data_IF_145347720313
#
_entry.id   IF_145347720313
#
_cell.length_a   1.000
_cell.length_b   1.000
_cell.length_c   1.000
_cell.angle_alpha   90.00
_cell.angle_beta   90.00
_cell.angle_gamma   90.00
#
_symmetry.space_group_name_H-M   'P 1'
#
loop_
_entity.id
_entity.type
_entity.pdbx_description
1 polymer ?
#
# COMPACT_ATOMS: atom_id res chain seq x y z
N UNK A 1 -29.62 -16.20 0.26
CA UNK A 1 -30.81 -17.24 0.22
C UNK A 1 -32.61 -16.76 0.37
N UNK A 2 -32.25 -15.55 1.42
CA UNK A 2 -33.49 -14.94 1.62
C UNK A 2 -33.57 -13.88 0.83
N UNK A 3 -33.05 -13.07 -0.23
CA UNK A 3 -32.91 -11.75 -1.05
C UNK A 3 -33.21 -12.94 -2.71
N UNK A 4 -33.37 -14.23 -2.31
CA UNK A 4 -33.68 -14.40 -3.85
C UNK A 4 -35.26 -15.25 -3.58
N UNK A 5 -36.03 -15.06 -2.67
CA UNK A 5 -37.82 -15.28 -3.21
C UNK A 5 -38.74 -14.39 -2.69
N UNK A 6 -37.73 -12.84 -3.25
CA UNK A 6 -38.91 -11.64 -3.68
C UNK A 6 -38.65 -11.12 -5.21
N UNK A 7 -38.14 -11.79 -5.88
CA UNK A 7 -37.74 -11.73 -7.22
C UNK A 7 -39.00 -12.49 -8.05
N UNK A 8 -40.19 -11.80 -7.88
CA UNK A 8 -41.31 -12.58 -9.00
C UNK A 8 -40.69 -12.98 -10.32
N UNK A 9 -40.50 -14.10 -10.68
CA UNK A 9 -40.07 -14.90 -11.65
C UNK A 9 -40.54 -14.63 -12.87
N UNK A 10 -41.94 -13.81 -13.10
CA UNK A 10 -43.03 -13.02 -14.37
C UNK A 10 -41.99 -12.04 -14.48
N UNK A 11 -41.74 -11.34 -13.06
CA UNK A 11 -40.73 -10.04 -13.91
C UNK A 11 -39.52 -10.07 -14.42
N UNK A 12 -38.76 -10.65 -14.31
CA UNK A 12 -37.47 -11.05 -14.95
C UNK A 12 -37.80 -11.38 -16.52
N UNK A 13 -38.76 -12.20 -16.85
CA UNK A 13 -39.08 -12.64 -17.89
C UNK A 13 -39.30 -11.54 -18.62
N UNK A 14 -40.01 -10.36 -18.11
CA UNK A 14 -40.93 -8.96 -18.82
C UNK A 14 -39.79 -7.90 -18.66
N UNK A 15 -38.80 -7.91 -18.18
CA UNK A 15 -37.93 -7.37 -18.54
C UNK A 15 -37.08 -7.39 -19.59
N UNK A 16 -36.43 -8.24 -20.19
CA UNK A 16 -35.46 -8.78 -20.66
C UNK A 16 -36.43 -9.03 -22.21
N UNK A 17 -37.94 -9.21 -22.68
CA UNK A 17 -38.57 -9.35 -23.60
C UNK A 17 -38.85 -8.00 -24.38
N UNK A 18 -38.13 -7.71 -25.30
CA UNK A 18 -39.00 -6.48 -25.92
C UNK A 18 -40.02 -7.46 -27.23
N UNK A 19 -41.43 -6.77 -26.44
CA UNK A 19 -42.55 -7.30 -27.30
C UNK A 19 -42.30 -7.88 -28.81
N UNK A 20 -42.13 -8.81 -28.54
CA UNK A 20 -42.59 -9.47 -30.33
C UNK A 20 -43.83 -9.78 -30.93
N UNK A 21 -43.84 -8.72 -31.36
CA UNK A 21 -45.11 -8.53 -32.20
C UNK A 21 -45.31 -9.97 -32.56
N UNK A 22 -46.77 -10.52 -32.20
CA UNK A 22 -47.19 -11.99 -32.51
C UNK A 22 -47.16 -12.02 -34.11
N UNK A 23 -46.38 -13.05 -34.60
CA UNK A 23 -46.69 -13.37 -36.01
C UNK A 23 -47.82 -13.88 -35.77
N UNK A 24 -48.33 -13.80 -37.32
CA UNK A 24 -49.50 -14.35 -37.70
C UNK A 24 -49.18 -16.02 -37.69
N UNK A 25 -48.54 -16.90 -37.07
CA UNK A 25 -48.56 -17.93 -37.18
C UNK A 25 -49.16 -18.96 -36.17
N UNK A 26 -49.24 -19.86 -36.75
CA UNK A 26 -50.24 -21.18 -36.08
C UNK A 26 -49.59 -21.44 -34.77
N UNK A 27 -50.59 -21.03 -33.32
CA UNK A 27 -50.26 -20.78 -32.03
C UNK A 27 -49.54 -21.83 -31.34
N UNK A 28 -49.58 -23.06 -32.20
CA UNK A 28 -49.01 -24.47 -31.40
C UNK A 28 -47.37 -24.44 -32.13
N UNK A 29 -47.16 -23.66 -33.08
CA UNK A 29 -45.62 -23.66 -33.49
C UNK A 29 -44.95 -22.71 -32.70
N UNK A 30 -45.54 -21.67 -32.35
CA UNK A 30 -44.53 -20.02 -31.73
C UNK A 30 -44.94 -20.82 -30.21
N UNK A 31 -45.91 -21.34 -29.77
CA UNK A 31 -45.73 -21.84 -28.42
C UNK A 31 -45.07 -22.72 -28.10
N UNK A 32 -44.36 -23.70 -28.94
CA UNK A 32 -43.25 -24.26 -29.16
C UNK A 32 -41.74 -23.88 -28.98
N UNK A 33 -42.08 -23.16 -30.09
CA UNK A 33 -40.40 -22.42 -30.42
C UNK A 33 -40.35 -21.05 -28.80
N UNK A 34 -41.18 -20.88 -28.61
CA UNK A 34 -41.50 -20.21 -26.76
C UNK A 34 -41.13 -20.86 -26.01
N UNK A 35 -41.72 -22.02 -26.25
CA UNK A 35 -41.11 -23.20 -24.79
C UNK A 35 -40.04 -23.47 -24.88
N UNK A 36 -39.26 -23.72 -26.15
CA UNK A 36 -37.51 -24.23 -26.24
C UNK A 36 -37.10 -23.47 -25.80
N UNK A 37 -37.23 -21.81 -26.50
CA UNK A 37 -36.21 -20.63 -25.94
C UNK A 37 -36.30 -20.95 -24.68
N UNK A 38 -37.64 -20.75 -23.65
CA UNK A 38 -37.65 -20.80 -22.35
C UNK A 38 -36.80 -21.67 -21.66
N UNK A 39 -36.96 -22.65 -22.04
CA UNK A 39 -36.17 -23.98 -21.43
C UNK A 39 -34.73 -24.10 -21.82
N UNK A 40 -34.08 -23.14 -22.62
CA UNK A 40 -33.00 -22.98 -23.17
C UNK A 40 -32.39 -22.14 -22.16
N UNK A 41 -32.82 -20.69 -22.00
CA UNK A 41 -32.69 -19.35 -20.77
C UNK A 41 -32.84 -19.70 -19.89
N UNK A 42 -33.58 -21.11 -19.15
CA UNK A 42 -33.69 -21.77 -17.69
C UNK A 42 -32.34 -22.37 -17.97
N UNK A 43 -31.86 -23.45 -18.77
CA UNK A 43 -31.02 -24.34 -18.56
C UNK A 43 -29.58 -22.89 -18.52
N UNK A 44 -29.45 -21.96 -19.35
CA UNK A 44 -28.38 -21.33 -19.13
C UNK A 44 -28.64 -20.35 -18.07
N UNK A 45 -29.87 -20.11 -16.97
CA UNK A 45 -29.63 -19.83 -15.88
C UNK A 45 -29.47 -20.72 -14.76
N UNK A 46 -29.75 -22.00 -14.98
CA UNK A 46 -29.51 -23.27 -14.13
C UNK A 46 -27.98 -23.07 -13.86
N UNK A 47 -27.41 -23.02 -15.35
CA UNK A 47 -25.10 -23.18 -15.18
C UNK A 47 -24.96 -22.44 -14.81
N UNK A 48 -25.32 -20.62 -14.57
CA UNK A 48 -25.03 -19.90 -13.88
C UNK A 48 -25.45 -19.73 -12.94
N UNK A 49 -26.82 -20.46 -11.90
CA UNK A 49 -27.12 -20.69 -10.50
C UNK A 49 -26.22 -21.68 -9.84
N UNK A 50 -25.43 -22.51 -10.24
CA UNK A 50 -25.06 -23.40 -10.22
C UNK A 50 -23.45 -23.45 -9.70
N UNK A 51 -23.00 -22.21 -10.25
CA UNK A 51 -21.68 -21.57 -9.65
C UNK A 51 -21.93 -21.23 -8.49
N UNK A 52 -20.91 -21.94 -7.72
CA UNK A 52 -21.17 -22.00 -6.30
C UNK A 52 -20.00 -20.45 -5.65
N UNK A 53 -18.76 -20.47 -6.65
CA UNK A 53 -18.02 -19.22 -6.10
C UNK A 53 -17.59 -18.31 -7.58
N UNK A 54 -17.88 -17.32 -7.25
CA UNK A 54 -17.00 -16.09 -9.04
C UNK A 54 -15.78 -16.29 -8.71
N UNK A 55 -15.66 -16.89 -9.54
CA UNK A 55 -13.54 -16.77 -9.76
C UNK A 55 -13.20 -16.54 -10.82
N UNK A 56 -11.78 -16.27 -11.28
CA UNK A 56 -11.48 -15.79 -12.30
C UNK A 56 -11.59 -17.37 -13.27
N UNK A 57 -11.52 -18.50 -12.86
CA UNK A 57 -11.46 -19.97 -13.48
C UNK A 57 -12.58 -19.76 -13.87
N UNK A 58 -14.14 -19.87 -13.55
CA UNK A 58 -15.47 -19.57 -13.46
C UNK A 58 -15.53 -18.89 -14.62
N UNK A 59 -15.19 -17.74 -14.84
CA UNK A 59 -15.11 -16.77 -15.85
C UNK A 59 -14.96 -16.84 -16.70
N UNK A 60 -13.35 -17.50 -16.94
CA UNK A 60 -12.67 -18.16 -17.65
C UNK A 60 -13.49 -19.34 -18.68
N UNK A 61 -14.22 -20.16 -18.14
CA UNK A 61 -14.48 -21.24 -18.51
C UNK A 61 -15.82 -20.69 -19.22
N UNK A 62 -16.48 -20.33 -18.36
CA UNK A 62 -17.67 -19.48 -19.17
C UNK A 62 -17.42 -18.98 -20.73
N UNK A 63 -16.67 -18.11 -20.53
CA UNK A 63 -15.65 -17.37 -21.65
C UNK A 63 -15.95 -18.25 -22.69
N UNK A 64 -14.99 -19.26 -22.42
CA UNK A 64 -14.75 -20.70 -23.64
C UNK A 64 -16.02 -21.03 -24.03
N UNK A 65 -16.80 -21.52 -23.24
CA UNK A 65 -17.95 -22.19 -23.51
C UNK A 65 -18.88 -21.51 -24.10
N UNK A 66 -19.33 -19.92 -23.93
CA UNK A 66 -20.12 -19.38 -23.93
C UNK A 66 -20.51 -18.43 -25.03
N UNK A 67 -18.67 -17.57 -25.22
CA UNK A 67 -18.82 -16.64 -26.02
C UNK A 67 -18.85 -17.05 -27.66
N UNK A 68 -18.47 -18.64 -27.94
CA UNK A 68 -18.16 -18.81 -29.49
C UNK A 68 -19.77 -18.61 -30.03
N UNK A 69 -21.11 -19.31 -28.70
CA UNK A 69 -21.92 -19.45 -29.41
C UNK A 69 -22.78 -17.97 -29.80
N UNK A 70 -22.56 -16.76 -28.50
CA UNK A 70 -22.66 -15.43 -28.67
C UNK A 70 -22.39 -14.79 -29.93
N UNK A 71 -20.98 -15.10 -30.46
CA UNK A 71 -20.54 -14.76 -31.73
C UNK A 71 -21.02 -14.67 -32.66
N UNK A 72 -20.92 -16.33 -32.81
CA UNK A 72 -22.15 -17.03 -33.91
C UNK A 72 -23.13 -16.33 -34.22
N UNK A 73 -23.70 -15.66 -33.05
CA UNK A 73 -25.37 -15.14 -33.38
C UNK A 73 -25.17 -13.93 -34.34
N UNK A 74 -25.96 -14.17 -35.59
CA UNK A 74 -26.03 -13.28 -36.46
C UNK A 74 -26.45 -11.74 -36.40
N UNK A 75 -27.51 -11.79 -34.90
CA UNK A 75 -27.42 -10.28 -34.37
C UNK A 75 -25.93 -9.53 -33.59
N UNK A 76 -25.31 -10.14 -33.33
CA UNK A 76 -23.98 -9.78 -33.20
C UNK A 76 -23.07 -9.64 -33.92
N UNK A 77 -23.00 -8.15 -35.11
CA UNK A 77 -22.34 -7.84 -36.14
C UNK A 77 -20.68 -7.64 -35.43
N UNK A 78 -20.36 -8.58 -34.90
CA UNK A 78 -19.15 -8.15 -34.04
C UNK A 78 -17.78 -8.86 -35.67
N UNK A 79 -17.37 -8.14 -36.10
CA UNK A 79 -15.97 -8.78 -36.90
C UNK A 79 -14.99 -10.02 -36.40
N UNK A 80 -13.67 -10.15 -36.57
CA UNK A 80 -12.75 -10.71 -35.63
C UNK A 80 -11.58 -9.88 -35.77
N UNK A 81 -11.85 -9.07 -36.49
CA UNK A 81 -10.64 -7.84 -36.26
C UNK A 81 -11.47 -6.98 -35.00
N UNK A 82 -12.55 -6.67 -34.68
CA UNK A 82 -12.90 -5.72 -33.12
C UNK A 82 -13.17 -6.52 -32.53
N UNK A 83 -13.37 -8.12 -32.60
CA UNK A 83 -13.04 -9.22 -30.98
C UNK A 83 -12.29 -10.32 -31.43
N UNK A 84 -11.07 -10.86 -31.45
CA UNK A 84 -10.28 -12.34 -31.68
C UNK A 84 -10.47 -13.06 -30.56
N UNK A 85 -11.57 -13.85 -30.13
CA UNK A 85 -12.18 -14.83 -28.97
C UNK A 85 -10.46 -15.96 -28.83
N UNK A 86 -10.26 -16.34 -29.50
CA UNK A 86 -8.75 -17.04 -29.40
C UNK A 86 -7.63 -16.09 -28.65
N UNK A 87 -7.39 -14.68 -29.46
CA UNK A 87 -6.17 -14.05 -29.00
C UNK A 87 -6.96 -13.44 -27.58
N UNK A 88 -8.28 -13.03 -27.11
CA UNK A 88 -8.54 -13.25 -25.81
C UNK A 88 -8.44 -14.05 -24.96
N UNK A 89 -9.09 -15.26 -25.20
CA UNK A 89 -8.92 -16.31 -24.35
C UNK A 89 -7.09 -17.04 -23.82
N UNK A 90 -6.51 -16.45 -24.79
CA UNK A 90 -5.21 -16.77 -25.13
C UNK A 90 -4.29 -15.84 -23.74
N UNK A 91 -4.58 -14.65 -24.11
CA UNK A 91 -4.27 -13.62 -23.20
C UNK A 91 -4.60 -14.24 -21.45
N UNK A 92 -5.94 -14.53 -21.02
CA UNK A 92 -6.19 -14.92 -19.86
C UNK A 92 -5.49 -16.01 -19.57
N UNK A 93 -5.79 -16.97 -20.05
CA UNK A 93 -4.95 -18.47 -20.11
C UNK A 93 -4.09 -18.12 -18.66
N UNK A 94 -2.96 -16.78 -18.88
CA UNK A 94 -2.09 -16.67 -17.85
C UNK A 94 -2.76 -16.83 -16.36
N UNK A 95 -4.09 -16.24 -15.99
CA UNK A 95 -4.84 -16.22 -15.01
C UNK A 95 -5.95 -17.64 -14.59
N UNK A 96 -5.52 -18.11 -15.53
CA UNK A 96 -6.48 -19.32 -14.83
C UNK A 96 -5.98 -20.12 -14.55
N UNK A 97 -6.35 -21.29 -14.03
CA UNK A 97 -5.66 -22.34 -13.10
C UNK A 97 -4.83 -22.65 -14.02
N UNK A 98 -3.75 -23.15 -13.50
CA UNK A 98 -1.79 -23.44 -13.67
C UNK A 98 -1.46 -22.79 -14.64
N UNK A 99 -2.06 -21.45 -15.08
CA UNK A 99 -1.26 -20.52 -15.54
C UNK A 99 -0.80 -19.93 -14.61
N UNK A 100 0.64 -19.17 -15.14
CA UNK A 100 1.80 -18.68 -14.89
C UNK A 100 1.13 -17.18 -13.36
N UNK A 101 -0.02 -16.73 -13.55
CA UNK A 101 -1.00 -16.08 -12.23
C UNK A 101 -1.71 -16.76 -11.53
N UNK A 102 -2.03 -17.94 -11.46
CA UNK A 102 -3.33 -18.74 -11.61
C UNK A 102 -4.02 -18.83 -9.90
N UNK A 103 -2.77 -18.57 -9.37
CA UNK A 103 -3.49 -18.19 -8.06
C UNK A 103 -3.99 -16.61 -7.70
N UNK A 104 -3.38 -15.70 -8.23
CA UNK A 104 -3.94 -14.21 -8.18
C UNK A 104 -5.17 -13.72 -8.18
N UNK A 105 -5.71 -14.37 -8.57
CA UNK A 105 -7.14 -13.91 -9.20
C UNK A 105 -8.45 -15.21 -8.86
N UNK A 106 -7.70 -16.08 -8.01
CA UNK A 106 -8.76 -17.41 -7.92
C UNK A 106 -8.78 -18.10 -6.36
N UNK A 107 -8.06 -17.56 -5.36
CA UNK A 107 -7.89 -17.62 -4.12
C UNK A 107 -9.13 -16.99 -3.22
N UNK A 108 -9.69 -17.63 -2.73
CA UNK A 108 -10.92 -17.37 -1.64
C UNK A 108 -10.96 -15.90 -1.35
N UNK A 109 -12.20 -14.92 -1.40
CA UNK A 109 -12.37 -13.61 -0.83
C UNK A 109 -12.03 -14.03 0.50
N UNK A 110 -11.09 -12.78 0.86
CA UNK A 110 -11.03 -12.69 2.05
C UNK A 110 -12.07 -11.89 2.65
N UNK A 111 -12.78 -12.11 3.29
CA UNK A 111 -14.14 -10.96 3.78
C UNK A 111 -13.74 -10.12 4.62
N UNK A 112 -12.45 -10.48 5.54
CA UNK A 112 -11.95 -9.93 6.89
C UNK A 112 -11.74 -8.46 6.22
N UNK A 113 -11.02 -7.88 5.06
CA UNK A 113 -10.37 -7.08 4.69
C UNK A 113 -11.90 -5.64 4.82
N UNK A 114 -13.10 -6.41 4.63
CA UNK A 114 -14.48 -5.44 4.74
C UNK A 114 -14.27 -4.45 6.37
N UNK A 115 -13.63 -5.25 7.61
CA UNK A 115 -13.90 -4.93 8.75
C UNK A 115 -12.61 -4.30 9.01
N UNK A 116 -11.62 -5.12 8.81
CA UNK A 116 -10.74 -4.22 9.60
C UNK A 116 -10.07 -2.84 9.30
N UNK A 117 -9.44 -2.33 10.64
CA UNK A 117 -9.65 -0.78 10.44
C UNK A 117 -8.30 -0.19 9.89
N UNK A 118 -7.43 -1.03 10.00
CA UNK A 118 -6.28 -0.88 9.06
C UNK A 118 -5.47 -1.43 8.38
N UNK A 119 -5.13 -1.22 7.36
CA UNK A 119 -4.72 -2.08 5.87
C UNK A 119 -3.89 -1.70 5.33
N UNK A 120 -2.51 -1.96 4.92
CA UNK A 120 -1.48 -2.01 4.16
C UNK A 120 -1.41 -2.93 3.14
N UNK A 121 -1.39 -2.46 1.95
CA UNK A 121 -0.74 -3.35 0.91
C UNK A 121 0.30 -3.19 0.11
N UNK A 122 1.35 -4.07 0.34
CA UNK A 122 2.91 -4.01 -0.11
C UNK A 122 2.84 -4.16 -1.37
N UNK A 123 3.08 -3.41 -2.53
CA UNK A 123 2.60 -3.94 -4.03
C UNK A 123 4.26 -4.09 -4.37
N UNK A 124 5.68 -3.92 -3.53
CA UNK A 124 6.79 -3.02 -4.20
C UNK A 124 7.35 -4.84 -4.64
N UNK A 125 6.52 -5.80 -4.83
CA UNK A 125 6.80 -7.06 -5.20
C UNK A 125 6.38 -7.11 -6.55
N UNK A 126 5.16 -6.38 -7.28
CA UNK A 126 4.17 -6.47 -8.28
C UNK A 126 4.65 -5.23 -9.16
N UNK A 127 5.28 -4.20 -8.64
CA UNK A 127 5.26 -2.63 -9.18
C UNK A 127 6.19 -3.01 -10.54
N UNK A 128 6.73 -3.73 -11.10
CA UNK A 128 7.37 -4.07 -12.07
C UNK A 128 7.35 -4.87 -13.30
N UNK A 129 6.11 -5.41 -12.67
CA UNK A 129 5.17 -6.43 -13.64
C UNK A 129 4.17 -5.68 -14.31
N UNK A 130 4.01 -5.60 -15.47
CA UNK A 130 3.46 -4.69 -16.23
C UNK A 130 1.83 -5.02 -16.66
N UNK A 131 2.06 -6.56 -16.29
CA UNK A 131 0.36 -7.20 -16.05
C UNK A 131 -0.07 -7.53 -15.11
N UNK A 132 0.22 -7.54 -13.74
CA UNK A 132 -0.11 -8.14 -12.30
C UNK A 132 -0.17 -6.19 -11.95
N UNK A 133 0.41 -5.44 -12.24
CA UNK A 133 0.54 -4.47 -11.16
C UNK A 133 -0.69 -3.38 -11.38
N UNK A 134 -1.62 -3.06 -12.71
CA UNK A 134 -2.49 -2.91 -12.54
C UNK A 134 -3.69 -3.34 -12.47
N UNK A 135 -3.37 -4.92 -12.36
CA UNK A 135 -4.76 -5.78 -12.21
C UNK A 135 -5.14 -5.70 -9.93
N UNK A 136 -3.76 -5.88 -9.53
CA UNK A 136 -3.70 -5.76 -8.31
C UNK A 136 -4.17 -4.45 -7.71
N UNK A 137 -3.62 -3.30 -8.50
CA UNK A 137 -3.87 -2.07 -8.02
C UNK A 137 -5.30 -1.56 -8.59
N UNK A 138 -5.96 -2.41 -9.34
CA UNK A 138 -7.74 -1.71 -9.36
C UNK A 138 -8.60 -3.03 -8.51
N UNK A 139 -7.77 -3.54 -7.67
CA UNK A 139 -8.70 -4.66 -7.27
C UNK A 139 -8.56 -3.78 -5.31
N UNK A 140 -7.08 -3.28 -5.45
CA UNK A 140 -6.93 -2.48 -4.11
C UNK A 140 -8.08 -1.22 -4.29
N UNK A 141 -7.91 -0.58 -5.27
CA UNK A 141 -9.13 0.28 -5.34
C UNK A 141 -10.50 0.14 -5.22
N UNK A 142 -10.77 -1.13 -6.10
CA UNK A 142 -12.09 -1.14 -6.14
C UNK A 142 -12.51 -2.01 -4.90
N UNK A 143 -11.86 -2.62 -3.60
CA UNK A 143 -11.80 -3.07 -2.03
C UNK A 143 -12.02 -1.71 -1.33
N UNK A 144 -11.16 -0.71 -1.38
CA UNK A 144 -10.99 0.41 -1.07
C UNK A 144 -13.03 1.34 -1.10
N UNK A 145 -13.38 1.34 -2.13
CA UNK A 145 -14.61 1.82 -3.18
C UNK A 145 -15.83 1.45 -2.24
N UNK A 146 -15.80 -0.18 -2.49
CA UNK A 146 -16.56 -0.90 -2.08
C UNK A 146 -16.89 -1.17 -0.29
N UNK A 147 -15.89 -0.63 0.45
CA UNK A 147 -15.69 -0.38 1.70
C UNK A 147 -15.70 0.81 2.32
N UNK A 148 -15.75 1.94 1.65
CA UNK A 148 -16.13 3.18 1.67
C UNK A 148 -17.59 2.87 1.62
N UNK A 149 -18.35 2.61 0.89
CA UNK A 149 -19.68 2.55 0.35
C UNK A 149 -20.77 1.97 1.30
N UNK A 150 -20.16 0.93 2.10
CA UNK A 150 -20.47 0.03 3.04
C UNK A 150 -20.12 0.37 4.71
N UNK A 151 -19.47 1.13 5.16
CA UNK A 151 -19.05 1.84 6.20
C UNK A 151 -19.37 2.94 6.02
N UNK A 152 -20.34 2.98 6.37
CA UNK A 152 -20.97 4.75 6.61
C UNK A 152 -20.42 5.56 7.77
N UNK A 153 -20.62 4.54 8.56
CA UNK A 153 -20.56 4.90 10.17
C UNK A 153 -19.26 5.51 10.55
N UNK A 154 -18.15 5.44 9.53
CA UNK A 154 -16.71 6.17 9.65
C UNK A 154 -15.77 6.57 8.83
N UNK A 155 -14.85 7.38 9.53
CA UNK A 155 -14.22 8.08 8.71
C UNK A 155 -13.19 7.21 8.01
N UNK A 156 -13.07 7.12 7.01
CA UNK A 156 -11.68 6.14 6.04
C UNK A 156 -10.69 7.23 5.14
N UNK A 157 -9.79 6.91 5.03
CA UNK A 157 -8.36 6.96 4.20
C UNK A 157 -8.07 6.38 3.74
N UNK A 158 -7.78 6.73 2.63
CA UNK A 158 -7.08 5.93 1.25
C UNK A 158 -5.35 6.76 1.25
N UNK A 159 -4.29 6.01 1.43
CA UNK A 159 -2.85 6.78 1.44
C UNK A 159 -2.16 5.94 0.34
N UNK A 160 -2.01 6.56 -0.53
CA UNK A 160 -1.18 6.42 -1.53
C UNK A 160 0.00 7.11 -1.42
N UNK A 161 1.29 5.98 -1.81
CA UNK A 161 2.75 6.20 -1.25
C UNK A 161 3.27 5.85 -3.21
N UNK A 162 4.38 7.11 -3.27
CA UNK A 162 4.88 6.61 -4.71
C UNK A 162 3.60 6.64 -5.74
N UNK A 163 2.31 7.35 -5.31
CA UNK A 163 1.44 7.67 -6.41
C UNK A 163 1.42 7.41 -8.01
N UNK A 164 2.66 8.16 -8.61
CA UNK A 164 3.03 8.67 -9.66
C UNK A 164 3.29 7.48 -10.38
N UNK A 165 3.37 6.10 -10.15
CA UNK A 165 3.86 4.46 -10.83
C UNK A 165 2.24 4.20 -10.80
N UNK A 166 1.15 4.56 -9.78
CA UNK A 166 -0.31 3.93 -9.99
C UNK A 166 -0.93 5.21 -10.88
N UNK A 167 -0.27 6.63 -11.32
CA UNK A 167 -0.90 7.37 -12.05
C UNK A 167 -0.54 6.92 -13.61
N UNK A 168 0.87 6.20 -14.13
CA UNK A 168 0.80 6.41 -15.14
C UNK A 168 -0.05 5.19 -16.22
N UNK A 169 -0.36 4.97 -15.47
CA UNK A 169 -2.01 3.94 -16.10
C UNK A 169 -3.04 4.76 -16.58
N UNK A 170 -3.30 4.85 -17.43
CA UNK A 170 -4.56 6.08 -17.64
C UNK A 170 -6.00 5.33 -17.27
N UNK A 171 -5.75 3.84 -16.92
CA UNK A 171 -7.04 3.05 -16.40
C UNK A 171 -7.26 4.00 -14.70
N UNK A 172 -6.05 3.62 -14.13
CA UNK A 172 -5.63 4.06 -12.80
C UNK A 172 -5.56 5.80 -12.51
N UNK A 173 -5.78 6.77 -13.42
CA UNK A 173 -5.83 8.10 -13.64
C UNK A 173 -7.39 7.87 -13.23
N UNK A 174 -7.67 7.27 -14.44
CA UNK A 174 -9.54 7.59 -14.12
C UNK A 174 -9.93 7.57 -12.48
N UNK A 175 -9.43 6.04 -12.36
CA UNK A 175 -9.88 5.70 -10.76
C UNK A 175 -9.57 6.83 -9.99
N UNK A 176 -8.60 7.48 -9.67
CA UNK A 176 -7.90 8.56 -8.54
C UNK A 176 -8.87 9.70 -8.98
N UNK A 177 -9.14 9.88 -10.06
CA UNK A 177 -9.99 10.89 -10.41
C UNK A 177 -11.55 10.55 -9.95
N UNK A 178 -12.22 9.34 -9.86
CA UNK A 178 -13.11 9.07 -9.58
C UNK A 178 -13.07 9.36 -7.82
N UNK A 179 -12.00 8.90 -7.49
CA UNK A 179 -11.72 8.52 -6.17
C UNK A 179 -11.86 10.34 -5.71
N UNK A 180 -10.94 11.37 -6.12
CA UNK A 180 -10.83 12.42 -5.29
C UNK A 180 -12.10 13.62 -5.73
N UNK A 181 -13.10 12.68 -6.61
CA UNK A 181 -14.58 13.62 -6.75
C UNK A 181 -15.03 13.12 -5.75
N UNK A 182 -15.14 12.00 -5.26
CA UNK A 182 -16.39 11.35 -4.66
C UNK A 182 -16.00 10.64 -3.49
N UNK A 183 -14.91 10.75 -2.74
CA UNK A 183 -14.94 10.51 -1.59
C UNK A 183 -15.01 10.92 -0.72
N UNK A 184 -15.40 12.38 -0.57
CA UNK A 184 -15.90 13.15 0.48
C UNK A 184 -17.39 12.91 0.77
N UNK A 185 -17.93 12.44 -0.08
CA UNK A 185 -19.62 12.20 0.20
C UNK A 185 -19.91 10.69 1.08
N UNK A 186 -18.68 10.08 1.12
CA UNK A 186 -18.96 8.78 2.15
C UNK A 186 -18.07 9.32 3.39
N UNK A 187 -17.61 10.52 3.49
CA UNK A 187 -16.71 10.60 4.89
C UNK A 187 -15.14 9.61 4.95
N UNK A 188 -15.01 9.82 3.25
CA UNK A 188 -13.51 9.26 2.96
C UNK A 188 -12.28 10.68 3.05
N UNK A 189 -10.95 10.13 2.40
CA UNK A 189 -9.93 10.76 2.62
C UNK A 189 -9.13 10.18 1.74
N UNK A 190 -8.42 11.41 0.81
CA UNK A 190 -7.51 10.28 -0.20
C UNK A 190 -6.47 11.27 -0.03
N UNK A 191 -5.46 10.66 0.42
CA UNK A 191 -4.44 11.25 0.49
C UNK A 191 -3.23 10.83 -0.36
N UNK A 192 -2.13 11.84 -1.07
CA UNK A 192 -1.08 11.05 -2.13
C UNK A 192 -0.04 12.01 -1.90
N UNK A 193 0.79 10.83 -1.30
CA UNK A 193 2.55 11.22 -0.85
C UNK A 193 3.51 11.27 -2.50
N UNK A 194 3.65 11.92 -2.99
CA UNK A 194 4.95 12.02 -3.48
C UNK A 194 6.40 12.56 -3.32
N UNK A 195 7.51 12.21 -3.69
CA UNK A 195 9.30 12.81 -3.59
C UNK A 195 9.29 13.65 -4.72
N UNK A 196 8.73 14.01 -5.82
CA UNK A 196 8.84 14.58 -7.12
C UNK A 196 7.27 15.11 -7.33
N UNK A 197 7.25 16.12 -7.80
CA UNK A 197 6.10 16.98 -7.95
C UNK A 197 5.85 16.84 -9.83
N UNK A 198 6.64 16.90 -10.28
CA UNK A 198 7.09 16.25 -11.93
C UNK A 198 6.31 15.02 -11.78
N UNK A 199 5.90 14.44 -11.25
CA UNK A 199 4.93 12.89 -11.84
C UNK A 199 4.03 12.83 -11.76
N UNK A 200 3.10 14.20 -10.63
CA UNK A 200 1.47 14.49 -10.50
C UNK A 200 1.66 15.46 -11.74
N UNK A 201 2.36 16.08 -11.92
CA UNK A 201 2.52 17.16 -13.80
C UNK A 201 2.58 16.36 -15.00
N UNK A 202 3.74 15.67 -14.97
CA UNK A 202 3.26 14.87 -15.77
C UNK A 202 1.73 14.03 -16.73
N UNK A 203 1.20 13.80 -15.95
CA UNK A 203 -0.33 13.69 -16.51
C UNK A 203 -1.13 14.77 -15.97
N UNK A 204 -1.76 15.91 -16.85
CA UNK A 204 -2.52 16.64 -17.31
C UNK A 204 -4.17 16.46 -16.21
N UNK A 205 -4.57 15.23 -17.02
CA UNK A 205 -5.73 14.75 -16.32
C UNK A 205 -5.85 14.17 -14.72
N UNK A 206 -4.85 14.08 -14.34
CA UNK A 206 -4.51 13.48 -12.88
C UNK A 206 -4.02 14.79 -11.99
N UNK A 207 -2.92 15.56 -12.69
CA UNK A 207 -2.94 17.41 -11.97
C UNK A 207 -4.21 17.56 -11.83
N UNK A 208 -4.83 18.13 -12.54
CA UNK A 208 -5.90 19.39 -12.76
C UNK A 208 -7.38 18.35 -11.80
N UNK A 209 -6.91 17.07 -11.41
CA UNK A 209 -7.86 16.23 -10.58
C UNK A 209 -7.51 16.50 -9.03
N UNK A 210 -6.23 16.14 -8.99
CA UNK A 210 -5.79 16.20 -7.20
C UNK A 210 -5.62 17.82 -7.16
N UNK A 211 -5.14 18.18 -7.83
CA UNK A 211 -4.62 19.45 -7.07
C UNK A 211 -6.10 20.54 -7.06
N UNK A 212 -7.05 20.41 -7.85
CA UNK A 212 -8.01 20.63 -8.07
C UNK A 212 -9.68 20.11 -6.71
N UNK A 213 -8.74 19.53 -6.40
CA UNK A 213 -9.76 18.97 -5.44
C UNK A 213 -9.07 18.80 -3.84
N UNK A 214 -8.18 18.89 -4.04
CA UNK A 214 -6.91 18.38 -2.53
C UNK A 214 -8.02 20.04 -1.67
N UNK A 215 -7.97 19.85 -0.72
CA UNK A 215 -8.58 21.21 0.03
C UNK A 215 -7.05 21.51 0.95
N UNK A 216 -5.82 20.11 1.28
CA UNK A 216 -4.87 20.16 1.85
C UNK A 216 -3.93 19.89 1.35
N UNK A 217 -2.72 20.91 1.73
CA UNK A 217 -1.23 20.59 0.67
C UNK A 217 -0.46 20.38 2.11
N UNK A 218 0.84 19.30 1.96
CA UNK A 218 1.61 19.46 3.19
C UNK A 218 2.48 19.38 2.42
N UNK A 219 4.00 20.43 2.74
CA UNK A 219 5.22 20.26 2.26
C UNK A 219 6.29 20.28 3.37
N UNK A 220 7.08 19.25 2.77
CA UNK A 220 8.13 19.00 3.77
C UNK A 220 9.38 19.78 3.30
N UNK A 221 10.92 19.74 3.56
CA UNK A 221 11.82 20.69 3.33
C UNK A 221 11.69 20.64 1.61
N UNK A 222 11.64 21.81 1.54
CA UNK A 222 11.81 22.43 -0.13
C UNK A 222 13.41 22.52 -0.41
N UNK A 223 14.35 22.66 0.75
CA UNK A 223 15.56 23.34 0.00
C UNK A 223 16.66 22.79 -0.80
N UNK A 224 15.97 21.47 -1.02
CA UNK A 224 16.47 20.84 -2.62
C UNK A 224 16.48 21.21 -3.71
N UNK A 225 15.45 21.94 -3.84
CA UNK A 225 14.43 22.07 -5.21
C UNK A 225 14.07 23.59 -5.33
N UNK A 226 14.93 24.57 -4.79
CA UNK A 226 15.06 26.19 -4.68
C UNK A 226 15.10 26.46 -5.87
N UNK A 227 15.68 25.85 -6.81
CA UNK A 227 16.15 26.54 -8.36
C UNK A 227 14.51 26.13 -9.24
N UNK A 228 13.91 25.47 -8.59
CA UNK A 228 13.23 24.82 -9.85
C UNK A 228 11.49 25.18 -8.82
N UNK A 229 11.37 26.28 -7.30
CA UNK A 229 10.57 25.87 -7.15
C UNK A 229 9.56 26.44 -7.54
N UNK A 230 9.53 27.81 -8.45
CA UNK A 230 8.08 28.42 -8.91
C UNK A 230 7.20 27.52 -10.24
N UNK A 231 8.04 26.14 -10.35
CA UNK A 231 6.93 25.38 -10.61
C UNK A 231 5.64 24.39 -9.57
N UNK A 232 6.27 24.71 -8.31
CA UNK A 232 5.35 24.17 -7.42
C UNK A 232 5.02 25.57 -6.53
N UNK A 233 5.62 26.62 -6.67
CA UNK A 233 4.43 27.93 -6.22
C UNK A 233 3.45 28.36 -7.43
N UNK A 234 3.83 27.87 -8.18
CA UNK A 234 2.51 28.13 -9.23
C UNK A 234 1.58 27.59 -9.74
N UNK A 235 1.51 26.21 -8.99
CA UNK A 235 1.12 24.47 -9.46
C UNK A 235 -0.13 25.35 -7.79
N UNK A 236 0.71 25.74 -6.84
CA UNK A 236 0.10 25.56 -6.05
C UNK A 236 -0.71 26.97 -5.19
N UNK A 237 -0.47 28.22 -6.24
CA UNK A 237 -0.65 29.83 -5.84
C UNK A 237 -0.19 29.84 -4.82
N UNK A 238 0.98 29.32 -4.68
CA UNK A 238 1.78 30.15 -3.57
C UNK A 238 2.39 31.91 -3.81
N UNK A 239 1.89 32.79 -2.49
CA UNK A 239 2.46 33.83 -2.82
C UNK A 239 3.99 34.00 -2.31
N UNK A 240 4.36 34.94 -2.39
CA UNK A 240 6.06 35.06 -1.96
C UNK A 240 6.24 35.25 -0.48
N UNK A 241 4.83 35.70 0.55
CA UNK A 241 6.01 35.55 2.13
C UNK A 241 5.14 33.46 2.52
N UNK A 242 4.00 32.80 1.66
CA UNK A 242 4.41 31.51 2.07
C UNK A 242 5.26 30.52 1.27
N UNK A 243 5.94 31.23 0.24
CA UNK A 243 7.67 30.27 -0.21
C UNK A 243 8.07 30.70 0.93
N UNK A 244 8.97 32.14 1.62
CA UNK A 244 9.28 32.71 2.41
C UNK A 244 9.23 31.49 3.62
N UNK A 245 7.80 31.46 3.60
CA UNK A 245 8.00 30.69 5.11
C UNK A 245 7.99 29.21 5.20
N UNK A 246 8.13 28.63 3.75
CA UNK A 246 7.99 27.04 3.14
C UNK A 246 10.18 27.11 3.37
N UNK A 247 10.51 27.56 2.73
CA UNK A 247 12.05 28.05 2.93
C UNK A 247 12.66 28.19 4.15
N UNK A 248 11.77 28.28 5.25
CA UNK A 248 12.37 28.47 6.79
C UNK A 248 12.03 26.75 7.52
N UNK A 249 11.09 25.79 6.88
CA UNK A 249 11.11 24.69 7.27
C UNK A 249 12.44 24.25 7.59
N UNK A 250 12.86 23.58 9.02
CA UNK A 250 13.92 23.09 9.40
C UNK A 250 15.08 24.10 9.59
N UNK A 251 15.09 25.01 9.58
CA UNK A 251 15.82 26.35 9.72
C UNK A 251 16.44 26.92 11.04
N UNK A 252 15.32 26.81 12.22
CA UNK A 252 15.39 26.82 13.18
C UNK A 252 16.46 27.13 14.53
N UNK A 253 17.16 27.79 14.69
CA UNK A 253 18.34 27.43 15.75
C UNK A 253 18.12 26.89 17.13
N UNK A 254 16.73 26.55 17.17
CA UNK A 254 16.66 26.19 18.85
C UNK A 254 16.27 24.96 18.97
N UNK A 255 16.80 23.95 18.11
CA UNK A 255 16.73 22.63 17.65
C UNK A 255 17.68 22.15 18.45
N UNK A 256 18.65 22.30 19.57
CA UNK A 256 19.95 21.81 20.49
C UNK A 256 18.94 21.04 21.59
N UNK A 257 19.09 19.52 21.00
CA UNK A 257 18.49 18.10 22.40
C UNK A 257 17.17 18.08 21.34
N UNK A 258 16.92 18.59 20.38
CA UNK A 258 15.46 18.14 19.70
C UNK A 258 15.60 17.66 18.65
N UNK A 259 16.13 16.21 18.03
CA UNK A 259 16.38 15.88 17.26
C UNK A 259 15.53 15.23 16.53
N UNK A 260 14.12 15.19 17.31
CA UNK A 260 13.33 14.48 16.57
C UNK A 260 11.93 15.17 16.16
N UNK A 261 12.41 16.54 16.25
CA UNK A 261 11.92 17.68 15.90
C UNK A 261 11.63 18.03 14.78
N UNK A 262 10.65 18.04 13.75
CA UNK A 262 10.66 18.14 12.36
C UNK A 262 9.47 19.52 12.19
N UNK A 263 9.89 20.35 11.05
CA UNK A 263 9.16 21.50 10.63
C UNK A 263 8.59 20.70 9.39
N UNK A 264 7.30 21.18 8.86
CA UNK A 264 6.48 21.10 7.72
C UNK A 264 5.37 22.28 7.39
N UNK A 265 5.26 22.94 6.34
CA UNK A 265 4.35 23.57 6.11
C UNK A 265 3.00 23.05 5.30
N UNK A 266 1.76 23.32 6.26
CA UNK A 266 0.33 23.03 5.81
C UNK A 266 -0.22 24.69 4.96
N UNK A 267 -0.85 23.94 4.03
CA UNK A 267 -1.68 24.91 3.23
C UNK A 267 -3.08 24.46 3.12
N UNK A 268 -4.32 25.07 3.65
CA UNK A 268 -5.84 24.75 3.54
C UNK A 268 -6.27 26.02 3.27
N UNK A 269 -6.96 25.96 1.63
CA UNK A 269 -7.74 26.93 0.95
C UNK A 269 -6.82 28.14 0.81
N UNK A 270 -6.85 29.29 1.39
CA UNK A 270 -6.04 30.32 1.11
C UNK A 270 -5.19 30.69 2.55
N UNK A 271 -4.81 29.98 3.85
CA UNK A 271 -4.09 30.18 4.76
C UNK A 271 -3.19 28.98 4.72
N UNK A 272 -1.77 29.63 4.73
CA UNK A 272 -0.53 28.41 5.47
C UNK A 272 0.17 28.77 6.21
N UNK A 273 0.72 27.98 6.75
CA UNK A 273 1.52 28.27 8.35
C UNK A 273 2.53 26.89 8.10
N UNK A 274 3.80 27.46 9.00
CA UNK A 274 4.71 26.28 9.63
C UNK A 274 4.36 25.58 10.36
N UNK A 275 4.38 24.41 10.83
CA UNK A 275 3.85 23.71 12.43
C UNK A 275 4.90 22.75 12.32
N UNK A 276 5.51 22.45 13.71
CA UNK A 276 6.46 21.99 14.06
C UNK A 276 5.87 20.09 14.91
N UNK A 277 6.32 19.10 14.33
CA UNK A 277 6.05 18.24 14.64
C UNK A 277 6.69 17.22 15.52
N UNK A 278 6.97 16.81 16.93
CA UNK A 278 7.83 16.10 17.76
C UNK A 278 7.23 15.06 17.68
N UNK A 279 8.38 13.79 17.50
CA UNK A 279 7.93 12.76 18.15
C UNK A 279 8.61 11.93 19.23
N UNK A 280 7.81 11.04 20.44
CA UNK A 280 8.41 10.19 21.19
C UNK A 280 9.65 9.15 20.27
N UNK A 281 10.68 9.18 21.14
CA UNK A 281 11.64 8.01 20.76
C UNK A 281 11.20 6.27 20.45
N UNK A 282 10.07 6.54 21.43
CA UNK A 282 9.43 4.92 20.92
C UNK A 282 8.98 5.21 19.89
N UNK A 283 7.98 6.31 19.04
CA UNK A 283 7.53 6.58 17.69
C UNK A 283 8.59 6.84 17.18
N UNK A 284 9.73 6.89 17.14
CA UNK A 284 10.95 7.21 16.66
C UNK A 284 10.87 6.07 16.06
N UNK A 285 11.56 5.28 16.67
CA UNK A 285 12.25 3.89 16.61
C UNK A 285 11.39 2.81 15.79
N UNK A 286 9.69 2.93 15.78
CA UNK A 286 8.75 2.55 15.39
C UNK A 286 8.95 2.59 14.23
N UNK A 287 9.08 3.92 13.49
CA UNK A 287 8.90 4.26 12.03
C UNK A 287 10.51 4.63 11.54
N UNK A 288 11.44 4.70 12.15
CA UNK A 288 12.57 4.93 11.36
C UNK A 288 13.01 3.90 10.33
N UNK A 289 14.06 4.31 9.42
CA UNK A 289 14.29 3.62 8.10
C UNK A 289 15.44 3.51 8.18
N UNK A 290 16.28 4.36 9.19
CA UNK A 290 17.71 4.41 9.52
C UNK A 290 18.15 2.87 9.36
N UNK A 291 18.88 1.86 9.13
CA UNK A 291 19.37 0.66 8.81
C UNK A 291 20.01 0.51 10.17
N UNK A 292 21.42 1.19 10.61
CA UNK A 292 21.57 0.65 11.68
C UNK A 292 20.67 0.65 12.31
N UNK A 293 19.82 1.81 13.27
CA UNK A 293 18.87 1.52 14.53
C UNK A 293 17.81 0.60 14.10
N UNK A 294 17.37 0.24 12.82
CA UNK A 294 16.62 -0.61 12.42
C UNK A 294 16.69 -2.10 12.62
N UNK A 295 17.70 -2.58 12.50
CA UNK A 295 18.70 -3.47 12.74
C UNK A 295 19.24 -4.09 14.14
N UNK A 296 19.30 -2.98 15.10
CA UNK A 296 19.56 -3.07 16.44
C UNK A 296 18.21 -3.12 17.17
N UNK A 297 17.20 -2.77 17.08
CA UNK A 297 15.91 -3.04 17.17
C UNK A 297 15.48 -4.38 17.35
N UNK A 298 15.43 -4.75 16.03
CA UNK A 298 14.96 -6.33 15.71
C UNK A 298 15.96 -7.31 16.08
N UNK A 299 17.06 -7.04 16.40
CA UNK A 299 17.86 -7.46 17.57
C UNK A 299 17.57 -7.59 18.71
N UNK A 300 16.99 -6.88 19.32
CA UNK A 300 16.14 -7.04 20.50
C UNK A 300 14.85 -7.79 20.66
N UNK A 301 13.94 -7.58 19.23
CA UNK A 301 12.44 -8.21 18.93
C UNK A 301 12.95 -9.92 19.09
N UNK A 302 14.10 -10.44 18.01
CA UNK A 302 14.62 -11.55 17.91
C UNK A 302 14.62 -12.57 19.66
N UNK A 303 15.66 -10.84 20.50
CA UNK A 303 15.51 -11.75 22.10
C UNK A 303 14.27 -11.85 23.00
N UNK A 304 13.69 -10.99 22.98
CA UNK A 304 12.21 -10.32 23.49
C UNK A 304 11.30 -11.54 22.68
N UNK A 305 10.95 -11.43 21.67
CA UNK A 305 9.76 -12.21 20.85
C UNK A 305 8.57 -11.29 21.39
N UNK A 306 8.98 -10.70 21.62
CA UNK A 306 7.30 -9.13 21.46
C UNK A 306 7.80 -7.74 21.03
N UNK A 307 7.33 -7.30 20.37
CA UNK A 307 7.82 -6.07 19.82
C UNK A 307 7.59 -5.29 20.49
N UNK A 308 7.02 -4.54 21.70
CA UNK A 308 6.58 -4.04 22.09
C UNK A 308 7.51 -3.87 23.53
N UNK A 309 7.39 -5.15 23.61
CA UNK A 309 8.76 -5.56 25.43
C UNK A 309 10.37 -4.85 25.24
N UNK A 310 10.70 -5.35 23.49
CA UNK A 310 12.11 -5.14 22.98
C UNK A 310 11.99 -3.64 22.90
N UNK A 311 10.59 -2.88 22.30
CA UNK A 311 11.07 -1.66 22.61
C UNK A 311 11.25 -0.80 23.63
N UNK A 312 10.24 -1.50 24.82
CA UNK A 312 10.77 -0.55 25.70
C UNK A 312 12.18 -0.83 26.59
N UNK A 313 11.98 -2.16 26.38
CA UNK A 313 13.59 -2.62 26.66
C UNK A 313 14.61 -2.00 26.04
N UNK A 314 14.63 -1.57 25.09
CA UNK A 314 15.62 -0.83 24.06
C UNK A 314 15.70 0.55 24.37
N UNK A 315 14.94 1.01 24.74
CA UNK A 315 14.49 2.79 25.59
C UNK A 315 15.18 2.69 26.82
N UNK A 316 14.93 1.77 27.62
CA UNK A 316 15.16 1.81 28.52
C UNK A 316 17.10 1.77 28.73
N UNK A 317 17.45 0.72 28.03
CA UNK A 317 18.97 0.81 27.51
C UNK A 317 19.94 1.91 26.99
N UNK A 318 19.36 2.69 26.34
CA UNK A 318 19.16 4.18 25.80
C UNK A 318 19.87 5.11 26.90
N UNK A 319 18.42 4.98 27.63
CA UNK A 319 18.75 5.84 28.82
C UNK A 319 19.29 5.91 29.69
N UNK A 320 20.39 4.09 29.88
CA UNK A 320 21.34 3.91 30.34
C UNK A 320 22.53 3.89 30.45
N UNK A 321 22.58 4.29 28.92
CA UNK A 321 24.24 4.56 28.23
C UNK A 321 24.52 5.65 27.85
N UNK A 322 25.84 5.82 27.71
CA UNK A 322 26.18 7.37 27.50
C UNK A 322 26.21 8.04 26.40
N UNK A 323 25.68 8.41 25.76
CA UNK A 323 25.56 9.01 24.16
C UNK A 323 24.34 8.55 23.82
N UNK A 324 23.79 7.76 24.84
CA UNK A 324 22.22 7.22 24.14
C UNK A 324 22.36 6.08 22.65
N UNK A 325 21.56 6.23 22.43
CA UNK A 325 20.71 5.87 21.07
C UNK A 325 22.24 5.24 20.22
N UNK A 326 22.84 5.97 19.89
CA UNK A 326 24.31 6.12 18.87
C UNK A 326 25.20 5.25 19.93
N UNK A 327 25.32 4.71 20.48
CA UNK A 327 26.16 3.78 21.56
C UNK A 327 25.34 2.68 21.65
N UNK A 328 24.24 2.23 22.17
CA UNK A 328 23.56 1.47 22.27
C UNK A 328 23.72 0.66 20.73
N UNK A 329 23.40 1.11 19.37
CA UNK A 329 23.27 0.53 18.25
C UNK A 329 24.55 0.78 18.01
N UNK A 330 25.46 0.59 18.18
CA UNK A 330 26.88 0.49 18.08
C UNK A 330 27.06 -0.60 18.56
N UNK A 331 27.12 -0.81 19.71
CA UNK A 331 26.96 -1.89 20.42
C UNK A 331 26.23 -3.25 20.00
N UNK A 332 25.57 -3.04 19.26
CA UNK A 332 24.37 -3.88 19.22
C UNK A 332 24.78 -4.29 17.41
N UNK A 333 25.23 -3.61 16.47
CA UNK A 333 25.45 -3.49 15.33
C UNK A 333 27.45 -4.46 15.78
N UNK A 334 28.04 -3.84 16.69
CA UNK A 334 29.38 -4.56 16.37
C UNK A 334 29.41 -6.36 17.22
N UNK A 335 28.33 -6.34 17.81
CA UNK A 335 27.94 -7.97 18.38
C UNK A 335 27.34 -8.51 17.13
N UNK A 336 26.38 -8.55 16.44
CA UNK A 336 26.15 -8.98 15.68
C UNK A 336 26.81 -9.27 14.06
N UNK A 337 27.76 -8.43 13.77
CA UNK A 337 29.07 -9.13 13.38
C UNK A 337 30.28 -10.03 13.57
N UNK A 338 30.53 -10.73 12.55
CA UNK A 338 31.77 -11.06 13.08
C UNK A 338 32.67 -10.10 14.01
N UNK A 339 33.17 -10.44 14.98
CA UNK A 339 33.70 -9.77 16.09
C UNK A 339 35.19 -9.20 15.46
N UNK A 340 35.19 -8.15 14.83
CA UNK A 340 36.32 -7.52 13.69
C UNK A 340 37.19 -6.04 14.44
N UNK A 341 36.50 -5.36 15.06
CA UNK A 341 36.71 -4.54 15.14
C UNK A 341 37.46 -3.93 16.70
N UNK A 342 38.81 -4.57 16.48
CA UNK A 342 39.62 -4.29 17.43
C UNK A 342 38.98 -5.12 19.38
N UNK A 343 38.16 -5.68 18.82
CA UNK A 343 37.15 -6.85 20.24
C UNK A 343 37.75 -8.02 20.50
N UNK A 344 37.92 -8.40 19.15
CA UNK A 344 38.23 -9.90 18.81
C UNK A 344 39.09 -10.70 20.05
N UNK A 345 40.38 -9.74 20.56
CA UNK A 345 41.05 -10.65 21.51
C UNK A 345 40.33 -10.74 22.61
N UNK A 346 39.75 -9.23 23.14
CA UNK A 346 39.29 -9.32 24.64
C UNK A 346 37.87 -9.99 24.53
N UNK A 347 37.46 -10.44 23.30
CA UNK A 347 36.06 -11.78 23.18
C UNK A 347 36.67 -12.86 23.60
N UNK A 348 38.03 -13.45 22.68
CA UNK A 348 38.53 -14.54 23.08
C UNK A 348 39.00 -14.72 24.61
N UNK A 349 39.29 -14.10 25.77
CA UNK A 349 40.06 -13.73 26.90
C UNK A 349 39.57 -13.75 27.53
N UNK A 350 37.74 -13.05 27.21
CA UNK A 350 36.15 -12.76 28.15
C UNK A 350 35.91 -14.56 28.38
N UNK A 351 35.80 -14.93 27.11
CA UNK A 351 35.16 -16.83 26.63
C UNK A 351 35.60 -17.39 27.68
N UNK A 352 37.06 -16.95 27.48
CA UNK A 352 37.73 -18.22 28.11
C UNK A 352 37.97 -18.03 29.92
N UNK A 353 37.47 -17.11 30.46
CA UNK A 353 37.41 -16.73 31.28
C UNK A 353 36.08 -16.93 31.99
N UNK A 354 34.82 -16.70 31.01
CA UNK A 354 33.43 -16.55 31.78
C UNK A 354 32.69 -17.28 30.23
N UNK A 355 33.10 -18.71 30.07
CA UNK A 355 32.27 -19.29 28.88
C UNK A 355 30.86 -19.36 28.77
N UNK A 356 29.86 -19.23 30.14
CA UNK A 356 28.77 -19.34 30.07
C UNK A 356 28.06 -17.78 30.19
N UNK A 357 28.71 -16.64 29.94
CA UNK A 357 28.21 -15.43 30.09
C UNK A 357 27.77 -14.91 28.92
N UNK A 358 26.87 -14.34 29.02
CA UNK A 358 26.79 -13.44 27.35
C UNK A 358 27.56 -12.18 27.60
N UNK A 359 28.15 -11.93 26.60
CA UNK A 359 29.33 -11.32 25.93
C UNK A 359 28.47 -9.93 25.68
N UNK A 360 27.47 -9.50 25.30
CA UNK A 360 26.58 -8.27 25.02
C UNK A 360 26.13 -7.63 26.01
N UNK A 361 25.79 -8.59 27.08
CA UNK A 361 25.21 -7.99 28.60
C UNK A 361 25.89 -7.78 28.83
N UNK A 362 27.39 -8.49 29.31
CA UNK A 362 28.62 -8.24 30.13
C UNK A 362 29.05 -6.98 29.85
N UNK A 363 29.30 -6.48 28.41
CA UNK A 363 30.00 -5.37 28.15
C UNK A 363 28.65 -4.27 28.07
N UNK A 364 27.43 -4.26 27.78
CA UNK A 364 26.45 -3.53 27.92
C UNK A 364 26.58 -3.19 29.81
N UNK A 365 26.35 -4.31 30.42
CA UNK A 365 26.26 -3.60 31.87
C UNK A 365 27.91 -2.91 32.39
N UNK A 366 28.80 -3.23 31.92
CA UNK A 366 30.25 -2.87 31.86
C UNK A 366 30.37 -1.06 31.24
N UNK A 367 29.88 -0.95 30.45
CA UNK A 367 30.17 0.62 29.32
C UNK A 367 28.90 1.93 30.49
N UNK A 368 27.63 0.72 31.08
CA UNK A 368 26.91 1.77 32.20
C UNK A 368 27.68 1.69 33.46
N UNK A 369 27.91 0.45 34.19
CA UNK A 369 28.90 0.76 35.58
C UNK A 369 30.06 1.86 35.42
N UNK A 370 30.53 2.19 34.08
CA UNK A 370 31.82 3.02 33.99
C UNK A 370 31.31 3.88 33.06
N UNK A 371 30.39 4.28 32.94
CA UNK A 371 29.76 5.64 32.51
C UNK A 371 30.42 6.18 30.87
N UNK A 372 30.68 5.08 30.20
CA UNK A 372 31.77 5.22 28.78
C UNK A 372 31.06 4.36 28.13
N UNK A 373 31.49 5.37 26.43
CA UNK A 373 30.89 4.68 25.80
C UNK A 373 31.44 3.53 25.06
N UNK A 374 30.77 2.66 23.64
CA UNK A 374 31.85 1.33 23.26
C UNK A 374 33.11 1.90 22.76
N UNK A 375 33.26 3.36 22.02
CA UNK A 375 34.66 3.86 21.63
C UNK A 375 35.47 3.93 22.61
N UNK A 376 35.25 4.36 23.84
CA UNK A 376 36.21 5.01 24.96
C UNK A 376 36.58 3.49 25.07
N UNK A 377 35.90 2.45 25.76
CA UNK A 377 36.06 1.15 25.89
C UNK A 377 37.62 0.13 24.65
N UNK A 378 37.12 0.53 23.72
CA UNK A 378 37.45 -0.41 22.54
C UNK A 378 38.89 0.29 23.01
N UNK A 379 39.51 2.12 23.04
CA UNK A 379 40.04 2.17 23.16
C UNK A 379 41.15 2.45 24.33
N UNK A 380 40.43 1.96 25.03
CA UNK A 380 41.41 1.63 26.47
C UNK A 380 41.84 0.41 26.45
N UNK A 381 41.00 -0.91 25.56
CA UNK A 381 41.65 -2.06 25.34
C UNK A 381 42.99 -2.11 24.53
N UNK A 382 42.55 -1.28 23.43
CA UNK A 382 43.42 -1.47 22.32
C UNK A 382 45.00 -0.90 23.02
N UNK A 383 44.96 0.10 24.00
CA UNK A 383 46.25 0.67 24.49
C UNK A 383 46.97 0.01 25.34
N UNK A 384 46.37 -0.76 25.95
CA UNK A 384 46.49 -2.10 26.76
C UNK A 384 47.30 -3.33 26.11
N UNK A 385 46.78 -3.38 24.80
CA UNK A 385 47.65 -4.90 23.80
C UNK A 385 48.88 -4.03 23.18
N UNK A 386 48.72 -2.74 23.12
CA UNK A 386 49.86 -2.42 22.29
C UNK A 386 51.57 -2.29 23.58
N UNK A 387 50.93 -2.03 24.76
CA UNK A 387 52.02 -2.38 25.87
C UNK A 387 52.83 -3.45 26.67
N UNK A 388 52.24 -4.43 25.96
CA UNK A 388 52.42 -6.19 26.03
C UNK A 388 52.96 -6.70 25.12
#
# INVERSE_FOLDING_TARGET
TEKRKTYDESQLILSNTKIIERPKINSAEWENAFRKSLIKKLVELEEMLDVEELSFNTFYEYSEKFLPIYLSNKKFKISEAEFNLRTFLYVLADFYKGGRYGTTLNEDADNSLFYEPFIVFEIDNVKDNPKLFPIVTLIIMDTFIQKMRLRKDRRKALIIEEAWKAIASKLMGSYILYLYKTVRKFWGEAVVVTQELDDIIGNAVVKDSIINNSDTFILLDQTKFIDNFDKIAKLLSLNEVEQSKIFTINNLNNKSGRSRFKEFYLKRGSKGEVYGNEVSLQQYLTYTTEKPEKSALEYYVNEYRNYQDALEQFVLDIDHLKDGLPNLVSLVNIYQKPIDNGLIEYYHSFKKQNPSKDFFKSIKRLLIDQDITLKEFIKSKNQTYEKI
#
